data_IF_825853939461
#
_entry.id   IF_825853939461
#
_cell.length_a   1.000
_cell.length_b   1.000
_cell.length_c   1.000
_cell.angle_alpha   90.00
_cell.angle_beta   90.00
_cell.angle_gamma   90.00
#
_symmetry.space_group_name_H-M   'P 1'
#
loop_
_entity.id
_entity.type
_entity.pdbx_description
1 polymer ?
#
# COMPACT_ATOMS: atom_id res chain seq x y z
N UNK A 1 -30.42 11.23 19.24
CA UNK A 1 -31.39 10.18 19.17
C UNK A 1 -31.15 9.60 17.74
N UNK A 2 -29.79 8.78 17.25
CA UNK A 2 -29.62 8.30 16.03
C UNK A 2 -28.90 6.79 16.48
N UNK A 3 -29.50 6.11 15.45
CA UNK A 3 -29.63 4.09 15.50
C UNK A 3 -28.87 4.24 15.49
N UNK A 4 -27.51 3.26 16.22
CA UNK A 4 -26.36 2.46 16.40
C UNK A 4 -26.95 1.58 16.11
N UNK A 5 -27.21 0.80 14.50
CA UNK A 5 -26.67 -0.48 14.29
C UNK A 5 -25.74 -0.85 13.99
N UNK A 6 -24.25 -1.37 14.95
CA UNK A 6 -23.08 -1.62 14.63
C UNK A 6 -22.88 -3.03 15.17
N UNK A 7 -22.35 -4.00 14.06
CA UNK A 7 -21.39 -4.99 13.77
C UNK A 7 -20.39 -4.86 13.81
N UNK A 8 -19.24 -5.30 14.55
CA UNK A 8 -17.90 -5.20 14.98
C UNK A 8 -16.75 -5.00 13.64
N UNK A 9 -16.07 -4.44 13.45
CA UNK A 9 -14.24 -3.92 13.17
C UNK A 9 -14.11 -4.01 14.21
N UNK A 10 -13.26 -5.00 14.88
CA UNK A 10 -12.66 -5.04 16.32
C UNK A 10 -11.29 -4.07 16.43
N UNK A 11 -11.52 -3.27 17.03
CA UNK A 11 -10.61 -2.37 17.13
C UNK A 11 -9.26 -2.61 18.71
N UNK A 12 -8.20 -2.72 18.18
CA UNK A 12 -7.57 -3.28 19.03
C UNK A 12 -6.75 -1.44 20.06
N UNK A 13 -6.31 -2.03 21.17
CA UNK A 13 -5.85 -0.46 22.81
C UNK A 13 -4.57 -1.56 22.24
N UNK A 14 -3.49 -0.75 22.80
CA UNK A 14 -1.61 -0.92 22.71
C UNK A 14 -2.22 -2.47 24.41
N UNK A 15 -1.35 -3.01 23.75
CA UNK A 15 -1.29 -4.20 24.87
C UNK A 15 0.32 -3.70 25.44
N UNK A 16 0.85 -4.14 26.54
CA UNK A 16 2.25 -3.74 27.48
C UNK A 16 3.25 -4.73 26.80
N UNK A 17 4.15 -4.14 26.36
CA UNK A 17 5.58 -4.12 25.84
C UNK A 17 5.99 -5.71 26.48
N UNK A 18 6.55 -6.45 25.30
CA UNK A 18 7.11 -8.10 26.42
C UNK A 18 7.30 -8.99 24.87
N UNK A 19 6.21 -8.86 24.14
CA UNK A 19 6.58 -9.59 22.44
C UNK A 19 6.80 -8.80 21.03
N UNK A 20 7.38 -9.42 20.12
CA UNK A 20 7.61 -8.48 19.00
C UNK A 20 6.24 -8.40 18.52
N UNK A 21 5.52 -7.55 17.52
CA UNK A 21 4.47 -7.21 17.05
C UNK A 21 3.87 -8.27 16.43
N UNK A 22 2.99 -9.21 16.72
CA UNK A 22 3.08 -10.30 15.91
C UNK A 22 2.16 -10.37 14.60
N UNK A 23 0.98 -9.31 14.93
CA UNK A 23 0.58 -8.95 13.54
C UNK A 23 -0.12 -7.28 13.65
N UNK A 24 0.60 -6.61 12.13
CA UNK A 24 -0.19 -5.42 12.74
C UNK A 24 -2.02 -5.35 11.74
N UNK A 25 -1.71 -6.19 10.86
CA UNK A 25 -3.01 -6.81 9.98
C UNK A 25 -3.20 -8.25 10.30
N UNK A 26 -4.63 -8.99 10.59
CA UNK A 26 -5.08 -10.27 10.95
C UNK A 26 -6.42 -10.09 10.25
N UNK A 27 -6.63 -11.31 9.13
CA UNK A 27 -7.35 -11.32 8.24
C UNK A 27 -7.96 -12.91 8.58
N UNK A 28 -9.49 -13.16 8.45
CA UNK A 28 -9.62 -14.14 8.69
C UNK A 28 -11.34 -14.82 8.45
N UNK A 29 -11.03 -15.17 7.49
CA UNK A 29 -12.23 -16.43 6.56
C UNK A 29 -13.20 -15.02 6.02
N UNK A 30 -12.75 -14.32 5.35
CA UNK A 30 -13.01 -12.55 5.17
C UNK A 30 -13.54 -12.98 3.62
N UNK A 31 -14.89 -13.19 3.64
CA UNK A 31 -15.75 -13.31 2.15
C UNK A 31 -16.18 -11.35 2.08
N UNK A 32 -16.51 -11.32 0.62
CA UNK A 32 -17.01 -10.00 0.53
C UNK A 32 -17.80 -10.30 -0.97
N UNK A 33 -19.55 -10.42 -0.84
CA UNK A 33 -19.88 -10.28 -2.22
C UNK A 33 -20.51 -8.73 -2.57
N UNK A 34 -20.21 -8.96 -4.00
CA UNK A 34 -21.59 -7.64 -4.47
C UNK A 34 -22.58 -8.02 -5.38
N UNK A 35 -23.58 -7.57 -5.47
CA UNK A 35 -25.10 -8.01 -6.11
C UNK A 35 -24.74 -9.70 -6.31
N UNK A 36 -24.69 -10.64 -5.49
CA UNK A 36 -24.56 -12.05 -5.38
C UNK A 36 -23.53 -12.42 -5.85
N UNK A 37 -22.59 -11.94 -6.17
CA UNK A 37 -21.05 -12.22 -6.53
C UNK A 37 -20.41 -12.11 -6.07
N UNK A 38 -19.23 -13.30 -5.43
CA UNK A 38 -18.75 -13.39 -4.30
C UNK A 38 -17.26 -12.51 -5.14
N UNK A 39 -16.61 -11.94 -4.48
CA UNK A 39 -15.49 -10.71 -4.92
C UNK A 39 -14.13 -11.92 -4.30
N UNK A 40 -14.12 -11.92 -2.69
CA UNK A 40 -13.67 -12.72 -2.23
C UNK A 40 -14.65 -13.60 -1.14
N UNK A 41 -13.38 -14.59 -1.40
CA UNK A 41 -14.76 -16.00 -0.42
C UNK A 41 -12.91 -16.62 0.26
N UNK A 42 -13.72 -16.74 1.71
CA UNK A 42 -12.61 -17.37 2.24
C UNK A 42 -11.61 -16.71 2.94
N UNK A 43 -10.40 -15.34 2.30
CA UNK A 43 -9.00 -15.05 2.02
C UNK A 43 -9.03 -14.87 3.83
N UNK A 44 -7.57 -15.24 4.19
CA UNK A 44 -6.88 -15.31 5.65
C UNK A 44 -5.33 -14.48 4.41
N UNK A 45 -5.14 -13.51 5.58
CA UNK A 45 -3.99 -12.69 5.46
C UNK A 45 -3.66 -12.11 6.61
N UNK A 46 -2.43 -12.40 6.99
CA UNK A 46 -1.62 -11.60 8.21
C UNK A 46 -0.38 -11.03 7.37
N UNK A 47 -0.41 -9.40 8.00
CA UNK A 47 0.87 -8.65 8.09
C UNK A 47 1.41 -8.23 9.06
N UNK A 48 3.03 -8.59 8.97
CA UNK A 48 3.70 -8.18 9.97
C UNK A 48 3.64 -6.37 10.09
N UNK A 49 3.77 -6.11 11.84
CA UNK A 49 4.14 -4.60 11.65
C UNK A 49 5.60 -4.34 11.12
N UNK A 50 5.77 -3.34 10.86
CA UNK A 50 6.87 -2.91 10.00
C UNK A 50 7.62 -3.15 8.93
N UNK A 51 6.35 -4.84 8.06
CA UNK A 51 6.82 -5.47 7.20
C UNK A 51 6.34 -4.76 5.71
N UNK A 52 7.11 -4.58 4.36
CA UNK A 52 6.62 -3.82 3.23
C UNK A 52 6.39 -5.16 2.72
N UNK A 53 4.99 -5.39 2.52
CA UNK A 53 4.12 -6.55 2.31
C UNK A 53 3.76 -5.92 0.22
N UNK A 54 3.81 -6.58 -0.75
CA UNK A 54 3.54 -6.40 -1.66
C UNK A 54 2.09 -7.10 -1.96
N UNK A 55 0.90 -6.86 -2.67
CA UNK A 55 -0.41 -8.03 -3.52
C UNK A 55 -0.43 -7.32 -4.84
N UNK A 56 0.06 -8.53 -5.19
CA UNK A 56 0.16 -8.52 -6.99
C UNK A 56 -0.93 -9.47 -7.21
N UNK A 57 -1.61 -9.67 -8.64
CA UNK A 57 -2.96 -9.98 -8.88
C UNK A 57 -2.77 -9.20 -10.61
N UNK A 58 -4.27 -10.12 -11.16
CA UNK A 58 -4.63 -9.38 -12.58
C UNK A 58 -5.69 -8.56 -11.91
N UNK A 59 -5.87 -8.18 -13.10
CA UNK A 59 -7.18 -6.82 -12.49
C UNK A 59 -8.40 -7.74 -12.60
N UNK A 60 -9.10 -7.35 -11.45
CA UNK A 60 -10.66 -7.82 -10.90
C UNK A 60 -10.35 -9.32 -10.11
N UNK A 61 -9.05 -9.56 -9.68
CA UNK A 61 -9.33 -10.74 -8.57
C UNK A 61 -9.60 -9.97 -7.19
N UNK A 62 -10.00 -8.42 -6.99
CA UNK A 62 -10.34 -8.94 -5.71
C UNK A 62 -9.41 -7.60 -4.81
N UNK A 63 -8.12 -7.46 -5.02
CA UNK A 63 -7.08 -6.77 -4.50
C UNK A 63 -7.63 -4.91 -4.28
N UNK A 64 -8.30 -4.53 -4.79
CA UNK A 64 -9.04 -2.89 -3.70
C UNK A 64 -10.21 -3.46 -3.49
N UNK A 65 -10.90 -4.77 -3.81
CA UNK A 65 -11.54 -4.85 -2.34
C UNK A 65 -11.10 -4.93 -0.83
N UNK A 66 -10.30 -5.86 -0.94
CA UNK A 66 -9.38 -6.18 0.32
C UNK A 66 -8.85 -4.94 0.49
N UNK A 67 -8.45 -4.21 0.00
CA UNK A 67 -7.79 -2.48 0.18
C UNK A 67 -8.90 -1.77 0.83
N UNK A 68 -10.01 -1.56 0.23
CA UNK A 68 -11.00 -0.87 1.20
C UNK A 68 -11.35 -1.65 2.21
N UNK A 69 -11.62 -2.38 2.15
CA UNK A 69 -12.20 -3.27 3.43
C UNK A 69 -10.83 -3.03 4.80
N UNK A 70 -9.75 -3.12 4.62
CA UNK A 70 -8.26 -2.88 5.18
C UNK A 70 -8.53 -1.04 5.99
N UNK A 71 -8.78 -0.35 4.51
CA UNK A 71 -9.32 1.01 4.81
C UNK A 71 -10.27 1.65 6.24
N UNK A 72 -10.93 0.55 6.08
CA UNK A 72 -12.48 0.71 6.91
C UNK A 72 -13.64 0.97 5.81
N UNK A 73 -13.51 1.18 4.79
CA UNK A 73 -14.05 1.82 3.41
C UNK A 73 -15.31 1.18 3.32
N UNK A 74 -15.50 -0.47 3.25
CA UNK A 74 -16.56 -1.06 3.28
C UNK A 74 -16.18 -1.97 4.38
N UNK A 75 -17.46 -2.59 4.33
CA UNK A 75 -17.83 -2.91 6.03
C UNK A 75 -18.79 -4.25 5.48
N UNK A 76 -19.39 -4.49 4.67
CA UNK A 76 -20.40 -5.41 4.85
C UNK A 76 -19.70 -7.02 4.04
N UNK A 77 -18.99 -7.04 5.34
CA UNK A 77 -17.99 -8.65 5.24
C UNK A 77 -18.67 -9.86 6.06
N UNK A 78 -18.08 -11.08 5.36
CA UNK A 78 -18.21 -12.04 6.16
C UNK A 78 -16.41 -12.13 6.91
N UNK A 79 -16.19 -12.78 8.06
CA UNK A 79 -15.03 -13.46 8.86
C UNK A 79 -14.93 -11.76 9.57
N UNK A 80 -13.49 -12.09 10.13
CA UNK A 80 -12.73 -11.07 11.02
C UNK A 80 -11.64 -10.42 10.32
N UNK A 81 -11.68 -9.04 10.43
CA UNK A 81 -10.56 -7.74 10.04
C UNK A 81 -10.62 -7.49 11.41
N UNK A 82 -9.23 -7.53 11.45
CA UNK A 82 -8.52 -6.84 12.64
C UNK A 82 -7.40 -5.87 11.86
N UNK A 83 -7.23 -4.55 12.15
CA UNK A 83 -6.75 -3.30 11.72
C UNK A 83 -6.04 -2.16 12.69
N UNK A 84 -4.61 -1.52 12.08
CA UNK A 84 -4.80 -0.60 13.18
C UNK A 84 -5.48 0.76 13.55
N UNK A 85 -6.07 0.98 14.31
CA UNK A 85 -6.77 2.48 14.29
C UNK A 85 -6.33 3.30 13.72
N UNK A 86 -4.67 3.39 13.58
CA UNK A 86 -4.32 5.09 12.80
C UNK A 86 -3.69 3.74 11.81
N UNK A 87 -4.79 4.36 10.57
CA UNK A 87 -4.03 3.52 8.92
C UNK A 87 -4.46 5.03 7.87
N UNK A 88 -3.89 4.54 6.91
CA UNK A 88 -3.52 5.66 5.87
C UNK A 88 -3.50 5.12 4.58
N UNK A 89 -4.33 5.73 3.40
CA UNK A 89 -4.54 5.51 2.12
C UNK A 89 -3.95 6.43 1.56
N UNK A 90 -3.21 5.77 0.43
CA UNK A 90 -2.60 6.56 -0.76
C UNK A 90 -3.18 6.17 -1.89
N UNK A 91 -4.15 6.44 -2.88
CA UNK A 91 -4.75 5.84 -4.23
C UNK A 91 -3.66 6.15 -5.31
N UNK A 92 -3.77 5.51 -6.81
CA UNK A 92 -3.54 5.64 -7.37
C UNK A 92 -3.53 6.65 -7.81
N UNK A 93 -4.79 7.62 -8.24
CA UNK A 93 -4.89 9.35 -8.19
C UNK A 93 -4.64 10.00 -6.91
N UNK A 94 -4.14 11.00 -7.15
CA UNK A 94 -3.22 11.68 -5.56
C UNK A 94 -4.83 12.38 -5.21
N UNK A 95 -5.70 12.57 -5.76
CA UNK A 95 -7.14 12.49 -4.99
C UNK A 95 -7.11 14.10 -4.65
N UNK A 96 -5.94 15.05 -4.21
CA UNK A 96 -6.27 16.25 -3.66
C UNK A 96 -7.48 17.25 -4.21
N UNK A 97 -7.86 17.93 -2.86
CA UNK A 97 -8.91 19.05 -2.94
C UNK A 97 -8.54 20.08 -4.41
N UNK A 98 -8.82 20.25 -5.26
CA UNK A 98 -8.78 21.07 -6.10
C UNK A 98 -8.65 22.93 -5.61
N UNK A 99 -9.71 22.85 -4.62
CA UNK A 99 -9.93 24.19 -4.13
C UNK A 99 -8.70 24.51 -3.03
N UNK A 100 -8.49 23.33 -2.36
CA UNK A 100 -7.17 23.53 -1.31
C UNK A 100 -6.00 23.94 -1.46
N UNK A 101 -4.90 24.63 -1.31
CA UNK A 101 -3.52 24.22 -1.32
C UNK A 101 -3.38 23.34 -0.68
N UNK A 102 -1.56 23.06 -1.67
CA UNK A 102 -1.31 21.40 -1.20
C UNK A 102 -1.10 21.59 0.51
N UNK A 103 -0.81 22.66 1.42
CA UNK A 103 -0.11 22.41 2.40
C UNK A 103 -1.97 21.47 3.66
N UNK A 104 -2.96 22.93 2.86
CA UNK A 104 -4.21 22.20 3.24
C UNK A 104 -4.88 21.18 2.96
N UNK A 105 -4.28 20.23 1.90
CA UNK A 105 -4.51 18.92 1.80
C UNK A 105 -3.68 18.42 2.35
N UNK A 106 -2.66 18.45 3.12
CA UNK A 106 -1.79 17.75 3.56
C UNK A 106 -2.36 17.43 5.10
N UNK A 107 -3.17 18.67 6.01
CA UNK A 107 -3.53 18.18 6.60
C UNK A 107 -4.90 18.17 7.14
N UNK A 108 -5.62 17.71 5.69
CA UNK A 108 -7.22 16.84 5.96
C UNK A 108 -7.05 15.69 7.01
N UNK A 109 -7.89 16.02 7.53
CA UNK A 109 -8.46 14.62 8.16
C UNK A 109 -7.98 14.51 9.54
N UNK A 110 -6.68 15.46 9.72
CA UNK A 110 -5.83 15.28 11.24
C UNK A 110 -7.26 16.29 12.18
N UNK A 111 -7.23 15.13 13.58
CA UNK A 111 -8.48 16.45 14.53
C UNK A 111 -7.50 17.56 14.93
N UNK A 112 -8.50 18.30 15.51
CA UNK A 112 -8.21 19.91 16.09
C UNK A 112 -8.28 20.48 14.82
N UNK A 113 -6.94 21.37 15.42
CA UNK A 113 -6.59 22.66 14.47
C UNK A 113 -5.23 22.72 14.10
N UNK A 114 -4.85 21.58 13.36
CA UNK A 114 -3.37 21.64 13.22
C UNK A 114 -2.86 22.56 12.53
N UNK A 115 -1.30 23.02 12.64
CA UNK A 115 -0.81 24.12 12.26
C UNK A 115 0.03 24.17 10.82
N UNK A 116 0.25 24.78 10.35
CA UNK A 116 0.98 24.44 8.65
C UNK A 116 2.23 24.58 8.64
N UNK A 117 2.88 24.38 9.94
CA UNK A 117 4.12 23.84 10.31
C UNK A 117 4.00 22.00 10.37
N UNK A 118 3.35 21.59 10.86
CA UNK A 118 3.23 20.12 10.51
C UNK A 118 3.16 19.74 9.19
N UNK A 119 2.21 20.20 8.32
CA UNK A 119 2.03 20.39 6.89
C UNK A 119 3.36 20.14 6.12
N UNK A 120 4.33 21.44 6.68
CA UNK A 120 5.65 22.18 5.69
C UNK A 120 6.32 20.59 6.39
N UNK A 121 6.11 20.07 7.57
CA UNK A 121 7.26 18.80 7.90
C UNK A 121 6.96 18.02 6.66
N UNK A 122 5.92 17.17 6.88
CA UNK A 122 5.43 16.35 6.09
C UNK A 122 5.96 16.90 4.89
N UNK A 123 5.80 17.86 3.76
CA UNK A 123 5.72 18.17 2.32
C UNK A 123 7.39 18.00 2.34
N UNK A 124 8.37 18.73 3.67
CA UNK A 124 9.75 18.09 3.19
C UNK A 124 10.16 16.71 3.37
N UNK A 125 9.62 15.95 4.00
CA UNK A 125 9.99 14.76 4.15
C UNK A 125 9.79 13.98 2.52
N UNK A 126 8.92 14.87 1.81
CA UNK A 126 8.92 13.94 0.00
C UNK A 126 9.35 15.45 -0.42
N UNK A 127 10.06 16.29 -0.36
CA UNK A 127 11.00 16.78 -1.36
C UNK A 127 9.81 17.74 -1.64
N UNK A 128 8.41 18.02 -0.62
CA UNK A 128 8.19 19.64 -1.55
C UNK A 128 7.59 20.37 -0.83
N UNK A 129 9.00 21.32 -0.27
CA UNK A 129 8.70 22.05 0.90
C UNK A 129 8.42 23.71 0.37
N UNK A 130 9.10 23.98 -1.22
CA UNK A 130 8.56 24.84 -2.12
C UNK A 130 7.45 24.97 -2.55
N UNK A 131 6.73 24.15 -3.11
CA UNK A 131 5.18 23.53 -3.18
C UNK A 131 4.06 23.79 -2.34
N UNK A 132 4.71 24.23 -0.92
CA UNK A 132 3.93 23.91 0.65
C UNK A 132 2.13 25.25 -0.06
N UNK A 133 2.80 25.91 -0.40
CA UNK A 133 1.75 27.34 -0.61
C UNK A 133 1.08 26.84 -2.07
N UNK A 134 1.46 26.02 -3.43
CA UNK A 134 0.62 25.92 -4.66
C UNK A 134 -0.48 25.12 -4.53
N UNK A 135 -1.19 25.49 -5.86
CA UNK A 135 -2.76 24.83 -5.98
C UNK A 135 -2.59 23.32 -6.74
N UNK A 136 -2.93 22.32 -6.41
CA UNK A 136 -2.74 21.18 -7.15
C UNK A 136 -3.13 21.11 -8.38
N UNK A 137 -3.48 22.13 -9.12
CA UNK A 137 -3.47 22.08 -10.23
C UNK A 137 -2.52 22.53 -11.00
N UNK A 138 -1.37 23.12 -10.10
CA UNK A 138 -0.10 23.57 -10.81
C UNK A 138 1.10 22.47 -10.73
N UNK A 139 0.28 21.46 -9.82
CA UNK A 139 1.94 20.42 -9.47
C UNK A 139 1.57 19.65 -10.91
N UNK A 140 3.19 18.82 -11.30
CA UNK A 140 3.29 17.77 -12.47
C UNK A 140 2.60 16.24 -11.48
N UNK A 141 2.51 15.81 -12.55
CA UNK A 141 1.59 14.11 -11.65
C UNK A 141 2.55 13.71 -10.39
N UNK A 142 4.16 13.73 -10.26
CA UNK A 142 4.59 13.24 -9.61
C UNK A 142 5.14 14.31 -8.27
N UNK A 143 4.56 15.18 -8.56
CA UNK A 143 4.79 16.46 -7.25
C UNK A 143 3.60 16.15 -6.58
N UNK A 144 2.28 15.75 -7.48
CA UNK A 144 0.71 15.82 -6.90
C UNK A 144 0.56 14.02 -5.78
N UNK A 145 1.53 13.64 -6.45
CA UNK A 145 1.49 11.90 -5.69
C UNK A 145 2.68 12.60 -4.42
N UNK A 146 3.60 12.59 -4.66
CA UNK A 146 4.48 13.29 -3.60
C UNK A 146 3.51 13.91 -2.36
N UNK A 147 2.17 15.08 -2.57
CA UNK A 147 1.75 15.44 -1.86
C UNK A 147 0.36 14.70 -1.33
N UNK A 148 0.24 13.64 -2.02
CA UNK A 148 -1.02 13.00 -1.33
C UNK A 148 -0.36 11.75 -0.74
N UNK A 149 0.60 11.09 -0.55
CA UNK A 149 1.75 10.81 0.10
C UNK A 149 2.47 11.34 1.66
N UNK A 150 2.45 12.68 1.39
CA UNK A 150 2.49 13.41 2.78
C UNK A 150 1.33 13.65 3.72
N UNK A 151 0.41 13.64 3.09
CA UNK A 151 -1.27 13.81 3.47
C UNK A 151 -1.43 12.36 4.09
N UNK A 152 -0.82 11.15 3.63
CA UNK A 152 -1.26 9.97 4.09
C UNK A 152 0.11 9.58 5.43
N UNK A 153 0.95 10.29 5.31
CA UNK A 153 1.87 10.39 6.32
C UNK A 153 2.32 11.18 7.44
N UNK A 154 1.18 12.41 7.35
CA UNK A 154 1.15 13.25 8.28
C UNK A 154 0.42 12.54 9.46
N UNK A 155 -0.11 11.26 8.95
CA UNK A 155 -1.28 10.96 9.98
C UNK A 155 -0.61 9.75 11.33
N UNK A 156 1.17 9.52 11.10
CA UNK A 156 2.08 8.51 11.63
C UNK A 156 0.91 7.31 11.50
N UNK A 157 0.59 7.03 10.17
CA UNK A 157 -0.01 5.44 10.33
C UNK A 157 0.62 4.38 10.65
N UNK A 158 -0.28 3.26 11.68
CA UNK A 158 0.46 2.32 12.12
C UNK A 158 0.66 1.28 10.69
N UNK A 159 -0.35 1.63 9.83
CA UNK A 159 -0.56 0.75 8.63
C UNK A 159 -0.88 1.57 7.39
N UNK A 160 -0.35 1.40 6.57
CA UNK A 160 -0.18 2.76 4.96
C UNK A 160 -0.48 1.75 3.38
N UNK A 161 -1.81 1.86 3.00
CA UNK A 161 -1.61 1.32 2.41
C UNK A 161 -2.33 1.72 1.05
N UNK A 162 -1.06 1.47 0.12
CA UNK A 162 -0.71 1.95 -1.22
C UNK A 162 -1.53 1.36 -2.39
N UNK A 163 -2.51 1.87 -2.97
CA UNK A 163 -3.21 1.06 -4.00
C UNK A 163 -3.24 2.03 -5.49
N UNK A 164 -1.74 0.94 -6.15
CA UNK A 164 -1.32 1.46 -7.47
C UNK A 164 -0.41 3.16 -7.63
N UNK A 165 0.58 2.96 -6.13
CA UNK A 165 0.68 4.46 -6.31
C UNK A 165 1.71 4.81 -7.43
N UNK A 166 2.26 4.45 -8.43
CA UNK A 166 2.95 4.42 -9.31
C UNK A 166 2.69 4.40 -10.41
N UNK A 167 1.16 4.00 -10.68
CA UNK A 167 0.95 3.31 -12.22
C UNK A 167 0.87 4.42 -13.05
N UNK A 168 0.73 5.94 -12.85
CA UNK A 168 0.60 7.02 -13.63
C UNK A 168 1.18 7.68 -13.79
N UNK A 169 3.17 7.32 -13.52
CA UNK A 169 4.10 7.93 -13.49
C UNK A 169 4.46 7.55 -14.48
N UNK A 170 5.56 8.21 -15.26
CA UNK A 170 6.64 8.02 -16.13
C UNK A 170 7.81 7.35 -15.58
N UNK A 171 9.00 6.85 -16.30
CA UNK A 171 9.85 6.00 -15.79
C UNK A 171 10.56 6.96 -14.61
N UNK A 172 11.05 7.85 -15.16
CA UNK A 172 12.23 8.79 -13.85
C UNK A 172 11.56 8.83 -12.82
N UNK A 173 10.41 9.68 -13.20
CA UNK A 173 9.53 9.84 -11.97
C UNK A 173 9.02 9.12 -11.19
N UNK A 174 8.52 8.08 -11.83
CA UNK A 174 8.34 6.29 -11.27
C UNK A 174 9.24 5.89 -9.99
N UNK A 175 10.61 5.73 -10.53
CA UNK A 175 12.19 5.03 -9.72
C UNK A 175 12.11 5.93 -8.70
N UNK A 176 12.11 7.46 -8.33
CA UNK A 176 12.55 8.50 -7.57
C UNK A 176 10.75 8.26 -6.51
N UNK A 177 10.13 7.79 -7.34
CA UNK A 177 8.69 7.88 -5.89
C UNK A 177 8.91 6.60 -5.15
N UNK A 178 9.53 5.42 -5.88
CA UNK A 178 9.79 4.58 -5.35
C UNK A 178 10.62 4.11 -4.30
N UNK A 179 12.22 4.70 -4.86
CA UNK A 179 12.69 5.31 -3.93
C UNK A 179 12.70 6.20 -2.74
N UNK A 180 11.92 6.94 -2.24
CA UNK A 180 11.32 7.78 -1.46
C UNK A 180 10.12 6.81 -0.69
N UNK A 181 9.72 6.29 -1.22
CA UNK A 181 8.47 4.77 -0.26
C UNK A 181 9.46 4.17 0.33
N UNK A 182 10.31 3.61 -0.13
CA UNK A 182 11.00 2.60 0.40
C UNK A 182 11.72 3.58 1.87
N UNK A 183 12.42 4.78 1.50
CA UNK A 183 13.26 5.60 2.53
C UNK A 183 12.33 5.75 3.98
N UNK A 184 11.10 6.56 3.48
CA UNK A 184 10.38 6.69 4.24
C UNK A 184 9.44 5.71 5.12
N UNK A 185 9.38 4.67 4.28
CA UNK A 185 8.92 3.46 5.36
C UNK A 185 10.22 2.82 6.57
N UNK A 186 11.97 2.63 5.69
CA UNK A 186 12.81 2.51 6.48
C UNK A 186 12.52 3.15 8.12
N UNK A 187 12.78 4.53 7.76
CA UNK A 187 12.91 5.32 8.51
C UNK A 187 11.48 5.78 9.66
N UNK A 188 10.27 4.91 9.33
CA UNK A 188 8.88 4.93 9.55
C UNK A 188 8.37 3.61 10.57
N UNK A 189 8.69 2.68 9.85
CA UNK A 189 8.62 1.17 10.37
C UNK A 189 6.85 1.14 10.59
N UNK A 190 6.55 1.42 9.99
CA UNK A 190 5.11 1.15 9.77
C UNK A 190 4.91 0.07 8.98
N UNK A 191 4.06 -1.30 8.88
CA UNK A 191 3.51 -1.99 8.02
C UNK A 191 2.96 -1.37 6.81
N UNK A 192 3.23 -1.83 5.81
CA UNK A 192 2.79 -1.51 4.11
C UNK A 192 2.13 -2.28 3.28
N UNK A 193 1.10 -2.09 2.87
CA UNK A 193 0.69 -2.95 1.85
C UNK A 193 0.12 -2.25 0.86
N UNK A 194 1.09 -2.82 -0.57
CA UNK A 194 1.57 -2.30 -1.95
C UNK A 194 0.82 -3.06 -2.55
N UNK A 195 -0.59 -2.63 -3.50
CA UNK A 195 -1.16 -3.11 -4.19
C UNK A 195 -0.71 -2.37 -5.65
N UNK A 196 -0.21 -3.55 -6.73
CA UNK A 196 0.53 -3.37 -7.99
C UNK A 196 0.34 -4.75 -8.70
N UNK A 197 0.23 -4.21 -10.01
CA UNK A 197 0.44 -5.52 -11.39
C UNK A 197 1.76 -5.44 -11.85
N UNK A 198 2.68 -4.51 -11.20
CA UNK A 198 4.08 -4.74 -11.73
C UNK A 198 5.07 -5.23 -10.45
N UNK A 199 5.77 -6.63 -11.50
CA UNK A 199 6.47 -7.26 -10.17
C UNK A 199 7.44 -7.09 -9.87
N UNK A 200 8.47 -6.03 -10.94
CA UNK A 200 9.20 -4.73 -10.84
C UNK A 200 9.69 -4.62 -9.51
N UNK A 201 8.10 -3.91 -9.20
CA UNK A 201 7.92 -3.00 -8.27
C UNK A 201 7.74 -3.80 -6.81
N UNK A 202 7.04 -4.99 -6.88
CA UNK A 202 7.27 -6.26 -6.03
C UNK A 202 9.03 -6.43 -5.23
N UNK A 203 9.48 -6.41 -6.63
CA UNK A 203 10.62 -6.88 -5.87
C UNK A 203 11.45 -6.40 -5.46
N UNK A 204 11.57 -4.52 -6.08
CA UNK A 204 12.26 -3.87 -5.36
C UNK A 204 11.63 -3.14 -4.10
N UNK A 205 11.00 -3.41 -3.59
CA UNK A 205 10.32 -2.64 -2.26
C UNK A 205 9.75 -3.54 -1.17
N UNK A 206 9.43 -4.69 -1.83
CA UNK A 206 8.80 -5.83 -0.67
C UNK A 206 9.56 -6.48 0.41
N UNK A 207 9.45 -6.86 1.34
CA UNK A 207 10.28 -7.77 2.26
C UNK A 207 9.36 -9.23 1.87
N UNK A 208 7.67 -9.19 1.37
CA UNK A 208 7.45 -10.42 0.79
C UNK A 208 6.36 -9.75 0.29
N UNK A 209 6.37 -11.11 -1.13
CA UNK A 209 5.47 -11.02 -2.44
C UNK A 209 4.14 -11.51 -2.27
N UNK A 210 3.16 -11.18 -2.37
CA UNK A 210 1.57 -12.39 -2.24
C UNK A 210 1.35 -12.08 -3.61
N UNK A 211 1.00 -13.35 -4.10
CA UNK A 211 -0.31 -13.06 -5.29
C UNK A 211 -1.38 -13.66 -5.20
N UNK A 212 -2.19 -12.07 -5.42
CA UNK A 212 -4.20 -12.93 -5.53
C UNK A 212 -4.83 -13.04 -6.88
N UNK A 213 -5.26 -14.41 -6.73
CA UNK A 213 -6.42 -15.35 -7.43
C UNK A 213 -7.47 -15.35 -7.31
N UNK A 214 -8.49 -15.32 -7.91
CA UNK A 214 -9.75 -15.35 -7.65
C UNK A 214 -10.49 -14.92 -6.32
N UNK A 215 -10.05 -13.76 -5.50
CA UNK A 215 -10.33 -13.30 -4.55
C UNK A 215 -9.52 -14.11 -3.49
N UNK A 216 -8.67 -15.17 -3.30
CA UNK A 216 -7.76 -15.80 -2.47
C UNK A 216 -6.15 -15.21 -2.37
N UNK A 217 -5.15 -15.51 -1.26
CA UNK A 217 -4.12 -15.72 -1.58
C UNK A 217 -3.41 -16.90 -2.28
N UNK A 218 -3.16 -16.72 -3.56
CA UNK A 218 -2.93 -18.45 -3.99
C UNK A 218 -1.34 -18.48 -3.76
N UNK A 219 -0.49 -17.78 -3.50
CA UNK A 219 1.00 -17.85 -3.97
C UNK A 219 1.90 -16.47 -2.79
N UNK A 220 2.28 -17.18 -2.00
CA UNK A 220 3.34 -16.25 -0.93
C UNK A 220 5.15 -16.48 -0.87
N UNK A 221 5.39 -15.28 -1.10
CA UNK A 221 7.03 -15.53 -1.25
C UNK A 221 8.07 -14.46 -0.06
N UNK A 222 8.93 -14.44 0.18
CA UNK A 222 9.60 -14.11 0.42
C UNK A 222 10.73 -13.39 -0.37
N UNK A 223 11.00 -12.08 -0.40
CA UNK A 223 11.93 -11.46 -0.78
C UNK A 223 13.02 -10.97 -0.32
N UNK A 224 13.78 -12.10 -0.33
CA UNK A 224 15.09 -12.04 0.09
C UNK A 224 16.39 -11.47 -0.01
N UNK A 225 16.30 -10.18 -1.31
CA UNK A 225 17.32 -9.93 -1.67
C UNK A 225 17.80 -8.85 -0.76
N UNK A 226 19.44 -8.67 -0.89
CA UNK A 226 19.69 -7.49 0.37
C UNK A 226 19.20 -6.34 -0.06
N UNK A 227 19.33 -5.37 0.31
CA UNK A 227 19.01 -3.38 0.14
C UNK A 227 20.01 -2.79 -0.02
N UNK A 228 20.79 -2.22 -1.14
CA UNK A 228 20.09 -1.87 -2.28
C UNK A 228 19.87 -2.77 -3.24
N UNK A 229 18.49 -3.43 -3.66
CA UNK A 229 18.28 -4.32 -4.42
C UNK A 229 18.67 -4.04 -6.20
N UNK A 230 19.63 -4.94 -6.60
CA UNK A 230 19.97 -4.89 -8.19
C UNK A 230 19.31 -5.56 -9.03
N UNK A 231 18.03 -4.94 -10.18
CA UNK A 231 17.65 -6.04 -10.96
C UNK A 231 18.62 -6.52 -12.06
N UNK A 232 19.94 -6.76 -12.22
CA UNK A 232 20.41 -7.13 -12.85
C UNK A 232 20.95 -8.62 -12.35
N UNK A 233 20.86 -8.60 -10.61
CA UNK A 233 21.26 -9.97 -9.81
C UNK A 233 20.61 -11.14 -10.85
N UNK A 234 20.83 -12.28 -11.02
CA UNK A 234 20.54 -13.67 -11.04
C UNK A 234 19.72 -13.88 -9.89
N UNK A 235 19.39 -13.64 -9.14
CA UNK A 235 18.49 -13.76 -7.69
C UNK A 235 17.54 -12.99 -7.74
N UNK A 236 17.57 -11.99 -8.37
CA UNK A 236 16.09 -10.99 -8.76
C UNK A 236 15.15 -11.39 -10.19
N UNK A 237 16.38 -11.81 -11.38
CA UNK A 237 15.56 -12.26 -12.52
C UNK A 237 14.42 -13.60 -12.02
N UNK A 238 15.53 -14.56 -11.38
CA UNK A 238 14.95 -16.00 -10.68
C UNK A 238 13.32 -15.65 -9.87
N UNK A 239 13.03 -14.82 -8.95
CA UNK A 239 12.29 -14.79 -8.73
C UNK A 239 11.19 -13.68 -9.74
N UNK A 240 11.79 -12.73 -10.36
CA UNK A 240 10.73 -12.17 -11.46
C UNK A 240 9.88 -13.24 -12.38
N UNK A 241 10.54 -14.41 -12.47
CA UNK A 241 10.75 -15.13 -13.40
C UNK A 241 9.28 -16.22 -12.79
N UNK A 242 9.88 -16.56 -11.18
CA UNK A 242 8.67 -17.35 -10.83
C UNK A 242 7.64 -16.42 -10.67
N UNK A 243 7.34 -15.13 -10.03
CA UNK A 243 6.10 -14.63 -9.87
C UNK A 243 5.35 -14.16 -11.27
N UNK A 244 5.45 -14.10 -12.50
CA UNK A 244 5.28 -13.65 -13.15
C UNK A 244 4.68 -15.07 -13.99
N UNK A 245 5.08 -15.88 -13.66
CA UNK A 245 4.57 -17.26 -13.84
C UNK A 245 3.06 -17.65 -12.85
N UNK A 246 3.34 -17.43 -11.92
CA UNK A 246 2.54 -17.12 -11.05
C UNK A 246 1.39 -16.39 -11.13
N UNK A 247 1.85 -15.45 -12.20
CA UNK A 247 0.43 -14.47 -12.92
C UNK A 247 -0.17 -14.89 -13.58
N UNK A 248 0.39 -15.80 -14.14
CA UNK A 248 0.10 -16.84 -15.24
C UNK A 248 0.76 -16.22 -16.47
N UNK A 249 1.85 -15.57 -17.03
CA UNK A 249 2.68 -15.29 -18.24
C UNK A 249 3.65 -16.25 -18.27
N UNK A 250 3.08 -17.13 -19.52
CA UNK A 250 4.49 -17.77 -19.79
C UNK A 250 5.89 -17.09 -20.63
N UNK A 251 6.66 -17.13 -19.58
CA UNK A 251 7.74 -17.06 -19.55
C UNK A 251 8.75 -17.60 -20.39
N UNK A 252 8.98 -17.21 -21.76
CA UNK A 252 9.74 -17.77 -22.72
C UNK A 252 11.14 -18.27 -22.43
N UNK A 253 11.62 -19.43 -22.48
CA UNK A 253 12.53 -20.25 -22.33
C UNK A 253 14.11 -19.95 -22.76
N UNK A 254 14.62 -19.16 -21.50
CA UNK A 254 16.45 -18.86 -21.94
C UNK A 254 16.39 -19.44 -23.31
N UNK A 255 17.30 -19.00 -24.46
CA UNK A 255 18.03 -19.34 -25.47
C UNK A 255 18.78 -20.62 -25.02
N UNK A 256 18.19 -22.34 -25.21
CA UNK A 256 19.47 -22.64 -24.77
C UNK A 256 20.86 -22.29 -25.98
N UNK A 257 22.02 -22.27 -24.86
CA UNK A 257 23.01 -22.19 -25.23
C UNK A 257 23.20 -22.98 -26.66
N UNK A 258 23.59 -21.59 -27.60
CA UNK A 258 24.08 -22.49 -29.01
C UNK A 258 25.94 -22.75 -28.92
N UNK A 259 25.69 -23.96 -28.61
CA UNK A 259 27.02 -24.86 -28.72
C UNK A 259 27.95 -24.02 -29.83
#
# INVERSE_FOLDING_TARGET
>A
MATDLHGPVTEHSPAPAGTLPEAAVRVEALSRSFDGRDVIDGLDLTLRAGEFTVLLGRSGCGKSTLLRVLAGLDREIRGTVLVPRRRAVAFQAPRLMPWKRVWRNVLLGLPGKPERDVAEKALAEVGLSERSGAWPRTLSGGEAQRASLARALVREPDLLLLDEPFGALDALTRIKAQQLVAELWQRRGCAVLLVTHDVDEALLLADRALVMRDGAIAYETPVGLDRPRNPGTPEFAALRTRLLSELGVETVPAPADAA
#
